data_IF_712740882959
#
_entry.id   IF_712740882959
#
_cell.length_a   1.000
_cell.length_b   1.000
_cell.length_c   1.000
_cell.angle_alpha   90.00
_cell.angle_beta   90.00
_cell.angle_gamma   90.00
#
_symmetry.space_group_name_H-M   'P 1'
#
loop_
_entity.id
_entity.type
_entity.pdbx_description
1 polymer ?
#
# COMPACT_ATOMS: atom_id res chain seq x y z
N UNK A 1 11.40 36.13 -1.79
CA UNK A 1 12.60 36.51 -0.87
C UNK A 1 12.57 35.06 -0.18
N UNK A 2 13.40 34.66 -0.03
CA UNK A 2 13.30 33.25 0.53
C UNK A 2 13.80 33.44 2.32
N UNK A 3 13.02 32.85 3.34
CA UNK A 3 13.19 32.91 4.59
C UNK A 3 14.64 31.80 4.81
N UNK A 4 15.62 32.75 5.90
CA UNK A 4 16.70 31.40 6.39
C UNK A 4 16.24 30.76 6.79
N UNK A 5 16.72 29.33 6.78
CA UNK A 5 16.48 28.28 7.57
C UNK A 5 16.99 27.99 8.92
N UNK A 6 16.16 27.97 9.67
CA UNK A 6 16.15 27.78 11.38
C UNK A 6 17.17 27.02 11.94
N UNK A 7 17.16 25.80 11.12
CA UNK A 7 18.38 25.11 11.44
C UNK A 7 19.73 24.50 10.34
N UNK A 8 20.58 24.52 10.77
CA UNK A 8 21.61 23.79 9.68
C UNK A 8 21.23 22.57 9.37
N UNK A 9 21.35 22.85 8.01
CA UNK A 9 21.39 21.66 6.77
C UNK A 9 22.68 20.57 7.29
N UNK A 10 22.36 19.50 7.20
CA UNK A 10 23.44 17.96 7.77
C UNK A 10 24.59 18.55 7.09
N UNK A 11 25.49 18.13 6.96
CA UNK A 11 27.32 18.00 6.05
C UNK A 11 26.72 17.65 4.67
N UNK A 12 27.21 18.35 3.82
CA UNK A 12 26.93 17.76 2.95
C UNK A 12 27.62 16.32 1.80
N UNK A 13 28.73 16.04 2.77
CA UNK A 13 29.72 14.73 2.37
C UNK A 13 29.08 13.52 3.48
N UNK A 14 29.25 13.96 4.68
CA UNK A 14 28.72 12.78 5.24
C UNK A 14 27.01 12.38 5.34
N UNK A 15 26.45 13.70 5.08
CA UNK A 15 24.49 13.12 4.79
C UNK A 15 24.37 13.09 6.11
N UNK A 16 22.95 12.59 6.48
CA UNK A 16 22.01 12.28 7.50
C UNK A 16 22.33 10.48 7.43
N UNK A 17 23.05 10.09 8.51
CA UNK A 17 23.32 8.53 7.89
C UNK A 17 22.74 7.64 9.74
N UNK A 18 22.31 8.41 10.44
CA UNK A 18 21.63 7.84 11.92
C UNK A 18 20.15 7.05 11.16
N UNK A 19 19.75 6.17 11.56
CA UNK A 19 18.19 6.09 11.20
C UNK A 19 17.27 6.64 11.81
N UNK A 20 17.26 6.77 12.99
CA UNK A 20 16.33 7.43 13.88
C UNK A 20 16.32 8.67 13.83
N UNK A 21 17.52 9.30 13.53
CA UNK A 21 17.68 10.77 12.72
C UNK A 21 16.90 11.05 11.40
N UNK A 22 17.26 9.83 10.42
CA UNK A 22 16.57 9.89 9.31
C UNK A 22 14.98 9.68 9.07
N UNK A 23 14.22 9.02 9.79
CA UNK A 23 12.71 8.79 10.29
C UNK A 23 12.08 9.74 10.79
N UNK A 24 12.93 10.43 11.77
CA UNK A 24 12.26 11.60 12.59
C UNK A 24 12.52 13.15 11.76
N UNK A 25 13.09 13.20 10.86
CA UNK A 25 13.60 14.25 10.13
C UNK A 25 13.66 13.85 8.67
N UNK A 26 12.39 13.47 8.34
CA UNK A 26 11.98 13.26 7.09
C UNK A 26 12.73 14.05 6.14
N UNK A 27 12.39 15.02 6.66
CA UNK A 27 12.42 16.39 5.23
C UNK A 27 14.16 16.72 4.81
N UNK A 28 14.94 16.42 6.33
CA UNK A 28 15.98 16.27 6.07
C UNK A 28 17.00 15.36 5.02
N UNK A 29 16.43 14.24 5.69
CA UNK A 29 17.08 12.94 5.06
C UNK A 29 16.61 12.58 3.13
N UNK A 30 15.42 13.55 3.11
CA UNK A 30 14.92 13.69 1.23
C UNK A 30 16.17 14.47 0.72
N UNK A 31 16.47 16.02 1.80
CA UNK A 31 17.31 16.77 0.81
C UNK A 31 18.74 16.35 0.74
N UNK A 32 18.83 15.49 1.64
CA UNK A 32 20.84 15.17 1.77
C UNK A 32 20.83 13.83 1.32
N UNK A 33 19.97 12.85 0.93
CA UNK A 33 19.79 11.21 0.38
C UNK A 33 19.22 11.52 -1.00
N UNK A 34 19.52 11.93 -1.78
CA UNK A 34 18.41 11.72 -3.45
C UNK A 34 18.32 10.21 -3.66
N UNK A 35 18.78 9.19 -3.12
CA UNK A 35 18.09 8.09 -2.96
C UNK A 35 16.71 7.62 -2.54
N UNK A 36 16.67 8.38 -1.46
CA UNK A 36 15.15 8.46 -0.66
C UNK A 36 14.29 8.80 -1.75
N UNK A 37 14.44 9.66 -2.15
CA UNK A 37 13.35 10.69 -3.00
C UNK A 37 13.11 9.70 -3.91
N UNK A 38 14.04 8.94 -4.71
CA UNK A 38 13.76 7.81 -5.58
C UNK A 38 12.91 6.59 -5.33
N UNK A 39 13.02 6.45 -3.45
CA UNK A 39 12.15 5.31 -3.27
C UNK A 39 11.16 5.73 -3.38
N UNK A 40 10.42 6.97 -3.08
CA UNK A 40 9.04 7.77 -2.66
C UNK A 40 8.73 7.88 -4.09
N UNK A 41 9.29 8.38 -5.45
CA UNK A 41 9.61 8.08 -7.06
C UNK A 41 8.83 6.72 -7.49
N UNK A 42 9.19 6.13 -6.62
CA UNK A 42 9.04 4.63 -7.30
C UNK A 42 7.88 3.86 -6.93
N UNK A 43 7.37 4.09 -5.09
CA UNK A 43 6.59 4.12 -4.65
C UNK A 43 5.42 4.56 -5.30
N UNK A 44 4.87 5.69 -5.78
CA UNK A 44 4.16 5.98 -6.24
C UNK A 44 3.82 6.20 -7.88
N UNK A 45 4.76 5.23 -8.58
CA UNK A 45 4.97 4.99 -10.22
C UNK A 45 4.07 4.19 -9.80
N UNK A 46 4.35 2.68 -8.80
CA UNK A 46 4.30 1.32 -8.82
C UNK A 46 2.84 1.13 -8.40
N UNK A 47 1.96 2.50 -7.38
CA UNK A 47 0.63 2.31 -6.88
C UNK A 47 -0.43 2.81 -8.61
N UNK A 48 0.21 3.74 -9.32
CA UNK A 48 -0.34 4.54 -10.39
C UNK A 48 -0.24 3.06 -11.40
N UNK A 49 0.99 2.73 -11.62
CA UNK A 49 1.00 1.34 -12.65
C UNK A 49 -0.42 0.46 -11.69
N UNK A 50 -0.28 -0.50 -10.66
CA UNK A 50 -1.32 -1.19 -10.27
C UNK A 50 -2.82 -0.58 -10.46
N UNK A 51 -2.92 0.54 -10.38
CA UNK A 51 -4.44 1.18 -10.65
C UNK A 51 -4.61 1.14 -12.01
N UNK A 52 -4.11 1.22 -12.80
CA UNK A 52 -4.07 1.18 -14.64
C UNK A 52 -4.06 -0.18 -14.63
N UNK A 53 -3.65 -0.86 -14.44
CA UNK A 53 -3.84 -2.57 -14.78
C UNK A 53 -4.88 -2.80 -14.14
N UNK A 54 -5.04 -2.54 -12.91
CA UNK A 54 -6.46 -3.61 -12.56
C UNK A 54 -7.59 -2.20 -13.73
N UNK A 55 -7.79 -1.63 -13.63
CA UNK A 55 -8.90 -0.58 -14.09
C UNK A 55 -8.61 -1.07 -15.93
N UNK A 56 -7.92 -1.48 -16.58
CA UNK A 56 -7.73 -1.85 -17.92
C UNK A 56 -8.05 -3.53 -17.88
N UNK A 57 -8.37 -4.31 -17.06
CA UNK A 57 -8.85 -5.54 -16.43
C UNK A 57 -10.23 -5.30 -15.95
N UNK A 58 -10.86 -4.27 -16.11
CA UNK A 58 -12.61 -3.70 -15.78
C UNK A 58 -12.24 -4.16 -14.24
N UNK A 59 -11.15 -3.89 -13.55
CA UNK A 59 -11.63 -4.02 -11.93
C UNK A 59 -12.04 -2.35 -11.22
N UNK A 60 -12.98 -2.50 -11.09
CA UNK A 60 -13.60 -1.59 -9.95
C UNK A 60 -13.02 -0.92 -8.51
N UNK A 61 -12.06 0.36 -8.78
CA UNK A 61 -11.70 0.69 -7.74
C UNK A 61 -12.91 0.90 -6.72
N UNK A 62 -12.84 0.82 -5.29
CA UNK A 62 -13.77 0.36 -4.16
C UNK A 62 -12.92 1.31 -3.33
N UNK A 63 -13.70 2.64 -2.16
CA UNK A 63 -13.18 3.10 -1.13
C UNK A 63 -14.51 2.27 0.01
N UNK A 64 -13.62 1.38 1.27
CA UNK A 64 -14.63 1.19 1.95
C UNK A 64 -14.20 1.09 3.28
N UNK A 65 -15.26 1.16 4.61
CA UNK A 65 -15.03 2.34 5.57
C UNK A 65 -13.76 1.57 6.47
N UNK A 66 -13.23 2.49 7.05
CA UNK A 66 -12.16 2.10 7.62
C UNK A 66 -12.20 1.61 9.12
N UNK A 67 -13.76 2.58 9.93
CA UNK A 67 -14.19 2.07 11.20
C UNK A 67 -15.11 0.80 11.01
N UNK A 68 -15.03 0.23 11.52
CA UNK A 68 -15.89 -0.94 12.00
C UNK A 68 -16.41 -1.49 13.30
N UNK A 69 -17.43 -1.46 13.72
CA UNK A 69 -18.25 -2.10 14.33
C UNK A 69 -17.87 -3.70 15.26
N UNK A 70 -17.09 -4.39 13.79
CA UNK A 70 -16.57 -5.91 14.48
C UNK A 70 -15.68 -5.86 13.38
N UNK A 71 -14.36 -6.02 14.05
CA UNK A 71 -13.41 -6.52 12.86
C UNK A 71 -13.18 -7.72 12.21
N UNK A 72 -12.84 -7.78 11.00
CA UNK A 72 -12.87 -8.89 10.52
C UNK A 72 -11.81 -9.25 8.79
N UNK A 73 -11.85 -10.79 8.34
CA UNK A 73 -10.67 -10.31 6.98
C UNK A 73 -9.86 -11.18 7.43
N UNK A 74 -9.31 -10.97 8.89
CA UNK A 74 -8.05 -11.15 9.06
C UNK A 74 -7.85 -11.89 10.48
N UNK A 75 -6.74 -12.63 10.45
CA UNK A 75 -6.23 -13.05 11.51
C UNK A 75 -4.86 -11.89 12.37
N UNK A 76 -5.47 -10.64 12.53
CA UNK A 76 -5.14 -9.66 13.38
C UNK A 76 -5.56 -8.90 14.44
N UNK A 77 -4.89 -8.56 15.54
CA UNK A 77 -5.37 -7.53 16.50
C UNK A 77 -5.55 -6.02 15.83
N UNK A 78 -7.15 -5.57 15.93
CA UNK A 78 -7.18 -4.81 15.70
C UNK A 78 -7.10 -3.13 16.61
N UNK A 79 -6.74 -1.90 16.21
CA UNK A 79 -6.58 -1.05 16.73
C UNK A 79 -8.06 -0.68 17.39
N UNK A 80 -8.13 0.04 18.67
CA UNK A 80 -9.77 0.19 19.22
C UNK A 80 -10.05 1.61 19.24
N UNK A 81 -10.92 2.26 18.89
CA UNK A 81 -11.43 3.38 19.64
C UNK A 81 -13.13 3.83 19.40
N UNK A 82 -13.63 4.79 19.88
CA UNK A 82 -14.78 5.19 20.52
C UNK A 82 -15.38 5.98 20.22
N UNK A 83 -16.46 5.89 19.44
CA UNK A 83 -17.21 7.36 18.90
C UNK A 83 -17.99 7.94 19.84
N UNK A 84 -17.87 9.20 20.44
CA UNK A 84 -18.02 10.20 21.59
C UNK A 84 -19.51 10.32 21.32
N UNK A 85 -20.06 10.62 19.81
CA UNK A 85 -21.48 11.12 20.07
C UNK A 85 -22.31 9.77 20.05
N UNK A 86 -22.17 8.77 19.53
CA UNK A 86 -23.03 7.57 19.62
C UNK A 86 -22.59 6.38 20.71
N UNK A 87 -21.42 6.95 21.45
CA UNK A 87 -21.24 6.08 22.62
C UNK A 87 -21.03 4.41 22.43
N UNK A 88 -20.70 4.14 21.23
CA UNK A 88 -19.56 2.74 20.32
C UNK A 88 -18.30 2.81 20.21
N UNK A 89 -18.06 1.43 20.91
CA UNK A 89 -16.74 1.28 20.56
C UNK A 89 -16.67 0.48 18.88
N UNK A 90 -15.52 1.37 18.22
CA UNK A 90 -14.99 0.73 17.01
C UNK A 90 -14.02 0.05 16.63
N UNK A 91 -13.52 -0.50 15.53
CA UNK A 91 -12.12 -0.66 15.62
C UNK A 91 -11.84 -0.45 14.25
N UNK A 92 -10.18 -0.13 13.87
CA UNK A 92 -9.79 0.13 12.64
C UNK A 92 -9.73 -0.97 11.78
N UNK A 93 -10.07 -0.90 10.61
CA UNK A 93 -9.53 -2.09 9.87
C UNK A 93 -8.66 -2.49 9.91
N UNK A 94 -8.64 -4.03 9.64
CA UNK A 94 -7.57 -5.13 9.82
C UNK A 94 -7.16 -5.74 8.30
N UNK A 95 -8.42 -5.67 7.45
CA UNK A 95 -8.39 -6.33 6.15
C UNK A 95 -9.70 -5.00 5.24
N UNK A 96 -9.70 -5.41 4.01
CA UNK A 96 -10.66 -4.98 2.94
C UNK A 96 -12.04 -6.40 2.93
N UNK A 97 -11.89 -7.30 2.86
CA UNK A 97 -11.90 -8.77 2.64
C UNK A 97 -13.88 -8.55 2.62
N UNK A 98 -13.90 -8.54 4.48
CA UNK A 98 -15.27 -8.39 4.02
C UNK A 98 -16.60 -7.64 3.19
N UNK A 99 -15.89 -6.39 3.49
CA UNK A 99 -16.85 -5.36 2.32
C UNK A 99 -16.43 -5.63 0.50
N UNK A 100 -15.69 -6.17 0.53
CA UNK A 100 -15.51 -6.39 -1.23
C UNK A 100 -16.16 -7.75 -1.73
N UNK A 101 -16.12 -8.73 -0.32
CA UNK A 101 -16.68 -9.89 -0.94
C UNK A 101 -18.65 -9.72 -0.73
N UNK A 102 -19.01 -8.66 -0.18
CA UNK A 102 -20.11 -8.23 0.00
C UNK A 102 -20.71 -7.69 -1.35
N UNK A 103 -19.77 -6.72 -1.96
CA UNK A 103 -19.73 -6.34 -3.34
C UNK A 103 -20.09 -7.20 -4.51
N UNK A 104 -19.11 -8.50 -4.09
CA UNK A 104 -19.39 -9.27 -5.00
C UNK A 104 -20.54 -10.14 -5.07
N UNK A 105 -21.05 -10.50 -3.69
CA UNK A 105 -22.43 -11.10 -3.32
C UNK A 105 -23.47 -9.99 -4.96
N UNK A 106 -23.48 -8.64 -4.31
CA UNK A 106 -24.33 -7.75 -4.30
C UNK A 106 -24.30 -7.44 -6.16
N UNK A 107 -23.51 -8.05 -6.74
CA UNK A 107 -23.43 -8.34 -8.49
C UNK A 107 -22.70 -7.63 -9.15
N UNK A 108 -21.19 -7.15 -8.72
CA UNK A 108 -20.13 -6.50 -8.91
C UNK A 108 -18.94 -7.97 -9.28
N UNK A 109 -18.56 -7.57 -10.90
CA UNK A 109 -18.04 -8.83 -10.89
C UNK A 109 -16.55 -9.19 -10.35
N UNK A 110 -16.54 -7.21 -10.60
CA UNK A 110 -14.67 -7.51 -10.34
C UNK A 110 -14.30 -6.21 -9.73
N UNK A 111 -13.65 -6.65 -8.48
CA UNK A 111 -13.63 -4.86 -7.34
C UNK A 111 -12.06 -5.11 -6.93
N UNK A 112 -11.57 -4.06 -6.79
CA UNK A 112 -10.63 -3.65 -5.87
C UNK A 112 -10.64 -2.96 -4.90
N UNK A 113 -9.41 -2.55 -3.94
CA UNK A 113 -9.19 -1.33 -2.98
C UNK A 113 -7.91 -1.68 -2.65
N UNK A 114 -7.18 -0.34 -2.90
CA UNK A 114 -5.85 0.10 -2.46
C UNK A 114 -5.73 0.97 -1.45
N UNK A 115 -5.83 0.38 -0.12
CA UNK A 115 -5.92 1.18 1.18
C UNK A 115 -5.11 1.00 2.30
N UNK A 116 -5.41 1.33 3.24
CA UNK A 116 -4.80 1.53 4.63
C UNK A 116 -5.39 0.47 5.18
N UNK A 117 -4.10 -0.49 5.69
CA UNK A 117 -4.97 -1.22 7.03
C UNK A 117 -4.15 -1.00 8.30
N UNK A 118 -4.44 -2.10 9.43
CA UNK A 118 -4.10 -1.19 10.49
C UNK A 118 -4.45 -2.55 11.65
N UNK A 119 -2.97 -2.91 11.94
CA UNK A 119 -2.78 -4.19 12.59
C UNK A 119 -2.12 -3.77 14.38
N UNK A 120 -2.42 -3.84 15.42
CA UNK A 120 -2.05 -3.76 16.50
C UNK A 120 -1.18 -5.01 16.78
N UNK A 121 -0.26 -4.82 16.59
CA UNK A 121 0.94 -5.96 16.64
C UNK A 121 1.95 -5.70 16.92
N UNK A 122 3.02 -6.42 16.94
CA UNK A 122 4.43 -6.31 17.49
C UNK A 122 5.78 -5.89 16.53
N UNK A 123 5.77 -4.74 16.52
CA UNK A 123 6.64 -3.76 15.39
C UNK A 123 7.93 -5.28 15.10
N UNK A 124 8.33 -4.65 13.61
CA UNK A 124 9.78 -5.22 13.39
C UNK A 124 10.04 -4.63 11.99
N UNK A 125 11.53 -4.70 11.65
CA UNK A 125 11.77 -4.31 10.61
C UNK A 125 11.13 -4.70 9.34
N UNK A 126 9.99 -5.30 9.06
CA UNK A 126 9.13 -5.78 8.29
C UNK A 126 7.31 -5.55 8.55
N UNK A 127 7.48 -5.46 9.39
CA UNK A 127 6.08 -5.16 9.97
C UNK A 127 5.83 -4.32 10.86
N UNK A 128 4.87 -3.07 10.21
CA UNK A 128 4.26 -1.75 10.46
C UNK A 128 3.11 -1.32 11.14
N UNK A 129 2.65 -0.96 12.19
CA UNK A 129 1.44 -0.74 12.25
C UNK A 129 0.27 -0.40 11.44
N UNK A 130 0.60 0.34 10.78
CA UNK A 130 0.11 0.97 9.27
C UNK A 130 0.72 0.85 8.12
N UNK A 131 0.16 -0.10 6.72
CA UNK A 131 0.41 -0.36 5.67
C UNK A 131 -0.55 0.22 4.74
N UNK A 132 -0.04 0.14 3.45
CA UNK A 132 -0.95 -0.27 2.55
C UNK A 132 -1.31 -1.66 2.03
N UNK A 133 -2.31 -1.71 1.80
CA UNK A 133 -2.50 -3.49 0.80
C UNK A 133 -3.01 -3.10 -0.11
N UNK A 134 -3.39 -3.88 -1.41
CA UNK A 134 -4.31 -3.77 -2.14
C UNK A 134 -4.53 -5.72 -1.69
N UNK A 135 -6.71 -5.37 -2.11
CA UNK A 135 -7.26 -6.40 -1.87
C UNK A 135 -8.00 -6.20 -3.59
N UNK A 136 -8.03 -7.82 -4.16
CA UNK A 136 -8.89 -7.65 -5.38
C UNK A 136 -9.99 -9.20 -5.16
N UNK A 137 -11.01 -9.07 -6.04
CA UNK A 137 -11.98 -10.08 -5.87
C UNK A 137 -12.77 -10.45 -7.03
N UNK A 138 -12.90 -11.04 -7.54
CA UNK A 138 -13.12 -11.30 -9.05
C UNK A 138 -13.97 -12.67 -8.78
N UNK A 139 -15.53 -12.77 -9.45
CA UNK A 139 -16.76 -13.62 -9.54
C UNK A 139 -15.88 -14.53 -10.50
N UNK A 140 -16.30 -15.72 -10.20
CA UNK A 140 -16.16 -17.22 -11.71
C UNK A 140 -14.71 -17.09 -11.78
N UNK A 141 -13.94 -17.16 -11.35
CA UNK A 141 -12.50 -17.41 -10.96
C UNK A 141 -12.08 -17.86 -10.00
N UNK A 142 -11.13 -18.46 -10.19
CA UNK A 142 -10.88 -19.64 -9.52
C UNK A 142 -9.23 -19.23 -8.79
N UNK A 143 -8.61 -20.25 -8.31
CA UNK A 143 -7.31 -19.41 -7.35
C UNK A 143 -5.85 -19.96 -8.83
N UNK A 144 -6.21 -20.72 -9.84
CA UNK A 144 -5.56 -20.15 -10.98
C UNK A 144 -5.63 -19.17 -11.79
N UNK A 145 -6.63 -18.04 -12.05
CA UNK A 145 -6.91 -17.40 -12.57
C UNK A 145 -6.33 -16.61 -11.42
N UNK A 146 -6.67 -16.61 -10.05
CA UNK A 146 -5.61 -15.12 -9.26
C UNK A 146 -4.41 -15.65 -9.27
N UNK A 147 -3.67 -16.98 -9.37
CA UNK A 147 -2.44 -16.88 -9.27
C UNK A 147 -2.11 -16.09 -10.67
N UNK A 148 -2.56 -16.73 -11.63
CA UNK A 148 -2.12 -15.59 -13.47
C UNK A 148 -2.22 -14.04 -13.10
N UNK A 149 -3.41 -13.64 -12.26
CA UNK A 149 -3.34 -12.46 -12.25
C UNK A 149 -2.08 -11.62 -11.43
N UNK A 150 -1.78 -12.34 -10.10
CA UNK A 150 -1.04 -11.71 -9.29
C UNK A 150 0.69 -11.53 -10.19
N UNK A 151 0.51 -12.83 -10.32
CA UNK A 151 1.94 -13.22 -11.07
C UNK A 151 2.15 -11.74 -12.52
N UNK A 152 1.02 -11.63 -13.11
CA UNK A 152 1.09 -10.66 -14.35
C UNK A 152 1.29 -9.13 -13.81
N UNK A 153 0.46 -8.49 -12.53
CA UNK A 153 0.89 -7.32 -11.68
C UNK A 153 1.81 -7.41 -11.41
N UNK A 154 2.67 -8.66 -10.39
CA UNK A 154 3.74 -8.44 -9.84
C UNK A 154 5.22 -8.08 -10.76
N UNK A 155 5.15 -8.73 -12.48
CA UNK A 155 5.39 -8.91 -12.86
C UNK A 155 5.64 -7.04 -13.89
N UNK A 156 4.65 -6.50 -14.57
CA UNK A 156 4.18 -5.85 -14.35
C UNK A 156 4.97 -4.35 -13.88
N UNK A 157 4.56 -4.57 -12.94
CA UNK A 157 5.03 -3.30 -11.51
C UNK A 157 6.74 -3.34 -11.85
N UNK A 158 7.59 -4.78 -11.16
CA UNK A 158 8.66 -4.70 -11.09
C UNK A 158 9.40 -4.21 -11.83
N UNK A 159 9.33 -4.77 -13.39
CA UNK A 159 9.62 -4.36 -14.56
C UNK A 159 9.79 -3.24 -14.73
N UNK A 160 8.37 -2.09 -14.81
CA UNK A 160 8.16 -0.61 -14.68
C UNK A 160 8.95 0.07 -13.95
N UNK A 161 9.02 -0.30 -12.28
CA UNK A 161 9.81 0.42 -11.87
C UNK A 161 11.10 0.21 -11.32
N UNK A 162 11.92 -0.47 -12.16
CA UNK A 162 13.10 -1.25 -11.59
C UNK A 162 14.01 -0.96 -13.08
N UNK A 163 14.67 0.33 -12.91
CA UNK A 163 15.76 0.20 -14.34
C UNK A 163 16.69 -1.12 -15.13
N UNK A 164 16.46 -1.97 -14.50
CA UNK A 164 17.17 -3.34 -14.76
C UNK A 164 16.25 -4.22 -15.80
N UNK A 165 16.27 -3.98 -17.40
CA UNK A 165 15.67 -4.97 -18.07
C UNK A 165 16.91 -6.12 -18.18
N UNK A 166 16.94 -7.40 -18.00
CA UNK A 166 16.12 -8.47 -19.23
C UNK A 166 15.44 -9.68 -18.35
N UNK A 167 14.74 -10.57 -19.06
CA UNK A 167 15.14 -11.54 -18.86
C UNK A 167 13.20 -12.21 -18.63
N UNK A 168 12.29 -11.46 -18.24
CA UNK A 168 10.94 -12.07 -18.46
C UNK A 168 9.97 -11.92 -19.58
N UNK A 169 10.43 -11.09 -21.09
CA UNK A 169 9.22 -10.99 -22.04
C UNK A 169 9.53 -12.92 -22.75
N UNK A 170 10.10 -13.12 -22.08
CA UNK A 170 9.66 -14.69 -22.65
C UNK A 170 8.63 -15.80 -21.83
N UNK A 171 7.90 -15.37 -21.07
CA UNK A 171 6.92 -16.24 -20.28
C UNK A 171 5.46 -15.90 -20.78
N UNK A 172 5.18 -14.18 -21.42
CA UNK A 172 3.92 -14.16 -21.75
C UNK A 172 3.49 -14.34 -23.41
N UNK A 173 4.12 -15.11 -23.84
CA UNK A 173 3.98 -15.35 -25.38
C UNK A 173 3.95 -17.04 -25.76
N UNK A 174 3.59 -17.64 -24.29
CA UNK A 174 3.33 -19.39 -25.07
C UNK A 174 1.55 -19.47 -24.83
#
# INVERSE_FOLDING_TARGET
MLTKAALPLPDKYHGLVDVSKRYRNRHLDLIVNPTVRDTFRKRAKMTSLLRRLLDDMDFLEIETPVLHSQSGGAEAKPFETFHNSMGLDLTLRIATELHLKRLIVGGFNRVYELGRIFRNEGLSTRHNPEFTSVELYQAYADYNDMIELTEYLVCSTFFTCLPYRPLCICLLQT
#
